data_IF_213516496831
#
_entry.id   IF_213516496831
#
_cell.length_a   1.000
_cell.length_b   1.000
_cell.length_c   1.000
_cell.angle_alpha   90.00
_cell.angle_beta   90.00
_cell.angle_gamma   90.00
#
_symmetry.space_group_name_H-M   'P 1'
#
loop_
_entity.id
_entity.type
_entity.pdbx_description
1 polymer ?
#
# COMPACT_ATOMS: atom_id res chain seq x y z
N UNK A 1 10.20 1.36 25.85
CA UNK A 1 10.01 1.14 23.98
C UNK A 1 8.66 0.50 24.39
N UNK A 2 7.75 0.98 23.73
CA UNK A 2 6.44 0.32 23.43
C UNK A 2 6.25 -0.83 22.26
N UNK A 3 5.92 -1.54 22.37
CA UNK A 3 5.72 -2.76 21.71
C UNK A 3 5.46 -2.55 20.45
N UNK A 4 6.49 -3.05 19.36
CA UNK A 4 5.95 -2.66 17.60
C UNK A 4 5.16 -4.23 17.37
N UNK A 5 4.64 -4.45 17.98
CA UNK A 5 3.73 -5.42 17.67
C UNK A 5 3.44 -5.83 15.95
N UNK A 6 3.58 -7.13 15.65
CA UNK A 6 3.38 -7.57 14.46
C UNK A 6 1.99 -7.38 14.36
N UNK A 7 1.74 -7.01 12.97
CA UNK A 7 0.34 -7.17 12.56
C UNK A 7 -0.06 -8.14 11.96
N UNK A 8 -0.33 -9.87 12.75
CA UNK A 8 -0.70 -10.60 12.01
C UNK A 8 -1.53 -10.73 11.07
N UNK A 9 -3.05 -9.51 12.09
CA UNK A 9 -4.15 -9.92 10.94
C UNK A 9 -4.84 -8.35 10.36
N UNK A 10 -3.45 -7.47 10.03
CA UNK A 10 -3.71 -6.63 9.02
C UNK A 10 -4.37 -7.38 7.23
N UNK A 11 -5.24 -6.51 7.69
CA UNK A 11 -5.88 -6.61 6.01
C UNK A 11 -5.32 -6.92 4.83
N UNK A 12 -4.33 -5.72 4.96
CA UNK A 12 -3.47 -5.85 3.28
C UNK A 12 -1.91 -7.07 3.96
N UNK A 13 -1.48 -6.25 4.77
CA UNK A 13 -0.02 -7.44 4.53
C UNK A 13 0.24 -8.30 5.94
N UNK A 14 -0.71 -8.51 6.73
CA UNK A 14 -1.05 -9.46 7.87
C UNK A 14 -1.05 -11.23 7.35
N UNK A 15 -0.19 -11.71 7.16
CA UNK A 15 -0.63 -13.28 6.79
C UNK A 15 -1.21 -13.92 7.27
N UNK A 16 -1.75 -13.87 8.71
CA UNK A 16 -2.27 -14.84 9.19
C UNK A 16 -3.79 -14.58 9.15
N UNK A 17 -4.51 -13.24 8.46
CA UNK A 17 -5.71 -12.93 7.83
C UNK A 17 -6.51 -13.46 6.50
N UNK A 18 -7.34 -14.98 7.32
CA UNK A 18 -7.44 -15.42 5.66
C UNK A 18 -7.91 -14.72 4.78
N UNK A 19 -8.66 -13.35 4.95
CA UNK A 19 -9.61 -12.52 4.08
C UNK A 19 -8.33 -11.36 3.41
N UNK A 20 -7.81 -11.49 3.95
CA UNK A 20 -6.67 -10.29 4.13
C UNK A 20 -5.93 -10.23 2.48
N UNK A 21 -5.10 -9.26 1.88
CA UNK A 21 -4.47 -9.08 1.21
C UNK A 21 -3.01 -10.03 0.93
N UNK A 22 -2.29 -10.04 2.40
CA UNK A 22 -1.32 -11.07 2.48
C UNK A 22 -0.45 -10.62 1.36
N UNK A 23 0.07 -9.30 1.23
CA UNK A 23 1.06 -8.16 0.55
C UNK A 23 2.31 -8.41 1.82
N UNK A 24 3.26 -8.83 1.08
CA UNK A 24 4.52 -9.08 1.36
C UNK A 24 5.38 -7.76 1.50
N UNK A 25 5.55 -7.18 2.10
CA UNK A 25 6.33 -5.64 1.99
C UNK A 25 8.28 -5.60 2.53
N UNK A 26 8.82 -4.91 1.67
CA UNK A 26 10.45 -4.41 1.61
C UNK A 26 10.32 -3.53 1.44
N UNK A 27 11.78 -2.90 2.23
CA UNK A 27 12.33 -1.57 2.43
C UNK A 27 13.63 -1.97 1.68
N UNK A 28 13.97 -0.86 0.90
CA UNK A 28 15.30 -0.70 0.28
C UNK A 28 16.14 0.17 1.11
N UNK A 29 17.29 0.25 1.02
CA UNK A 29 18.73 1.38 1.48
C UNK A 29 18.20 2.74 0.80
N UNK A 30 17.56 2.82 0.02
CA UNK A 30 16.66 4.02 -0.70
C UNK A 30 15.57 4.87 0.26
N UNK A 31 15.01 4.09 1.35
CA UNK A 31 13.89 3.96 1.91
C UNK A 31 12.73 3.90 1.03
N UNK A 32 12.84 3.04 -0.05
CA UNK A 32 11.04 2.93 -0.86
C UNK A 32 10.91 1.49 -0.54
N UNK A 33 9.66 1.93 0.19
CA UNK A 33 9.24 0.60 0.18
C UNK A 33 8.24 -0.34 -1.08
N UNK A 34 8.57 -1.36 -1.04
CA UNK A 34 7.67 -2.57 -2.15
C UNK A 34 7.32 -3.73 -2.29
N UNK A 35 6.00 -4.00 -2.56
CA UNK A 35 5.07 -5.26 -2.14
C UNK A 35 4.63 -5.67 -3.77
N UNK A 36 4.03 -6.63 -3.53
CA UNK A 36 3.92 -7.60 -5.15
C UNK A 36 2.11 -7.65 -4.60
N UNK A 37 1.26 -7.66 -5.53
CA UNK A 37 -0.09 -7.81 -5.23
C UNK A 37 -0.37 -8.18 -6.65
N UNK A 38 -1.64 -9.50 -6.46
CA UNK A 38 -2.19 -10.30 -7.48
C UNK A 38 -3.46 -10.15 -7.24
N UNK A 39 -4.52 -9.66 -8.33
CA UNK A 39 -5.92 -9.35 -8.24
C UNK A 39 -6.43 -10.86 -8.03
N UNK A 40 -7.57 -11.42 -7.10
CA UNK A 40 -8.06 -12.45 -7.82
C UNK A 40 -9.75 -12.14 -7.68
N UNK A 41 -10.30 -13.30 -8.05
CA UNK A 41 -11.51 -12.59 -7.55
C UNK A 41 -13.04 -12.51 -6.64
N UNK A 42 -12.51 -12.08 -5.41
CA UNK A 42 -12.86 -12.05 -4.53
C UNK A 42 -12.37 -10.73 -4.27
N UNK A 43 -11.88 -10.01 -4.99
CA UNK A 43 -11.45 -8.53 -5.27
C UNK A 43 -12.11 -7.56 -6.11
N UNK A 44 -12.80 -8.58 -6.84
CA UNK A 44 -13.65 -7.86 -7.96
C UNK A 44 -14.72 -6.56 -7.28
N UNK A 45 -14.98 -5.68 -8.06
CA UNK A 45 -15.84 -4.78 -7.63
C UNK A 45 -17.11 -4.52 -9.02
N UNK A 46 -16.90 -4.12 -10.19
CA UNK A 46 -17.34 -4.17 -11.24
C UNK A 46 -17.23 -4.92 -12.40
N UNK A 47 -18.00 -6.15 -12.88
CA UNK A 47 -17.46 -7.41 -14.12
C UNK A 47 -16.10 -7.25 -13.78
N UNK A 48 -15.36 -7.56 -14.25
CA UNK A 48 -14.05 -8.22 -14.46
C UNK A 48 -12.90 -6.93 -13.90
N UNK A 49 -13.59 -5.81 -13.53
CA UNK A 49 -12.63 -4.79 -12.75
C UNK A 49 -12.30 -4.76 -11.05
N UNK A 50 -11.17 -4.45 -10.44
CA UNK A 50 -10.68 -4.71 -9.59
C UNK A 50 -11.42 -3.53 -8.44
N UNK A 51 -12.21 -3.93 -7.53
CA UNK A 51 -12.81 -2.83 -6.99
C UNK A 51 -11.57 -1.34 -6.34
N UNK A 52 -11.83 -0.54 -6.19
CA UNK A 52 -11.10 0.59 -6.23
C UNK A 52 -10.42 0.64 -4.97
N UNK A 53 -11.33 0.55 -3.98
CA UNK A 53 -11.20 -0.08 -2.68
C UNK A 53 -9.69 -1.00 -2.44
N UNK A 54 -9.75 -2.19 -3.08
CA UNK A 54 -8.35 -2.97 -2.78
C UNK A 54 -7.24 -2.26 -3.49
N UNK A 55 -7.46 -1.93 -4.48
CA UNK A 55 -5.85 -0.88 -4.77
C UNK A 55 -5.59 0.26 -3.87
N UNK A 56 -7.25 1.19 -3.30
CA UNK A 56 -6.44 1.87 -1.85
C UNK A 56 -5.98 1.29 -1.05
N UNK A 57 -6.62 0.26 -0.34
CA UNK A 57 -5.96 -0.58 0.71
C UNK A 57 -4.76 -0.88 0.80
N UNK A 58 -4.08 -1.79 -0.72
CA UNK A 58 -2.88 -1.83 -0.98
C UNK A 58 -1.48 -0.96 -0.82
N UNK A 59 -2.30 0.20 -1.75
CA UNK A 59 -1.42 1.77 -1.88
C UNK A 59 -1.62 2.65 -0.39
N UNK A 60 -2.03 2.21 0.60
CA UNK A 60 -2.58 3.04 1.78
C UNK A 60 -1.19 2.00 2.76
N UNK A 61 -1.29 0.77 2.41
CA UNK A 61 -0.44 -0.01 3.56
C UNK A 61 1.05 -0.37 3.05
N UNK A 62 1.32 0.05 1.84
CA UNK A 62 2.99 0.60 1.36
C UNK A 62 3.65 1.26 1.64
N UNK A 63 2.33 2.49 1.42
CA UNK A 63 3.05 3.80 2.05
C UNK A 63 3.12 3.53 4.26
N UNK A 64 2.17 3.23 4.81
CA UNK A 64 2.28 3.29 6.07
C UNK A 64 3.65 1.90 6.21
N UNK A 65 4.14 1.00 5.30
CA UNK A 65 4.96 0.10 5.78
C UNK A 65 6.52 1.13 5.37
N UNK A 66 6.13 2.23 4.72
CA UNK A 66 7.70 2.84 4.88
C UNK A 66 8.15 3.64 5.94
N UNK A 67 6.69 3.78 6.87
CA UNK A 67 7.05 4.44 8.53
C UNK A 67 7.14 2.85 9.21
N UNK A 68 6.48 1.65 9.23
CA UNK A 68 6.13 0.72 10.08
C UNK A 68 7.35 -0.08 9.98
N UNK A 69 8.17 -0.08 8.87
CA UNK A 69 9.34 -0.87 8.42
C UNK A 69 10.72 -0.29 9.28
N UNK A 70 10.54 1.21 9.38
CA UNK A 70 11.41 1.89 10.04
C UNK A 70 11.14 2.43 11.49
N UNK A 71 10.55 1.49 11.87
CA UNK A 71 10.27 1.20 13.47
C UNK A 71 9.29 2.60 13.46
N UNK A 72 8.65 3.91 13.10
CA UNK A 72 7.74 4.65 13.51
C UNK A 72 6.19 4.57 13.21
N UNK A 73 5.98 4.53 14.00
CA UNK A 73 4.06 4.14 14.60
C UNK A 73 3.70 5.49 13.93
N UNK A 74 2.23 5.17 13.05
CA UNK A 74 1.82 6.45 12.22
C UNK A 74 0.47 5.68 12.04
N UNK A 75 -0.33 6.92 11.71
CA UNK A 75 -1.80 6.78 11.30
C UNK A 75 -2.33 7.13 9.85
N UNK A 76 -2.82 7.26 9.50
CA UNK A 76 -3.12 7.62 7.67
C UNK A 76 -4.05 8.99 8.31
N UNK A 77 -3.63 10.08 8.01
CA UNK A 77 -4.81 10.96 8.31
C UNK A 77 -5.70 11.47 6.82
N UNK A 78 -4.57 11.47 6.20
CA UNK A 78 -5.64 11.70 4.37
C UNK A 78 -4.62 10.78 3.53
N UNK A 79 -5.76 10.36 2.12
CA UNK A 79 -4.54 9.87 1.35
C UNK A 79 -6.07 10.31 0.20
N UNK A 80 -4.87 11.12 -0.80
CA UNK A 80 -5.91 11.49 -1.87
C UNK A 80 -5.17 10.08 -3.23
N UNK A 81 -6.02 9.58 -3.62
CA UNK A 81 -5.77 8.37 -5.04
C UNK A 81 -6.22 8.56 -6.04
N UNK A 82 -5.63 8.56 -7.16
CA UNK A 82 -5.86 8.90 -8.55
C UNK A 82 -5.88 7.58 -9.12
N UNK A 83 -7.13 6.99 -9.67
CA UNK A 83 -7.17 5.78 -10.97
C UNK A 83 -6.76 6.33 -12.31
N UNK A 84 -5.95 5.85 -12.94
CA UNK A 84 -4.85 6.10 -14.10
C UNK A 84 -5.85 5.07 -15.36
N UNK A 85 -5.61 3.99 -14.84
CA UNK A 85 -6.70 3.11 -15.62
C UNK A 85 -6.67 1.81 -14.69
N UNK A 86 -7.86 0.86 -15.09
CA UNK A 86 -8.52 0.19 -14.61
C UNK A 86 -7.68 -1.44 -14.26
N UNK A 87 -7.38 -1.82 -13.43
CA UNK A 87 -6.83 -3.55 -12.98
C UNK A 87 -8.03 -4.40 -12.86
N UNK A 88 -7.70 -5.06 -14.00
CA UNK A 88 -8.25 -6.23 -13.85
C UNK A 88 -7.45 -7.44 -12.94
N UNK A 89 -9.17 -8.41 -12.77
CA UNK A 89 -8.75 -9.62 -12.06
C UNK A 89 -7.80 -10.47 -12.60
N UNK A 90 -6.73 -11.08 -12.04
CA UNK A 90 -5.62 -11.73 -12.20
C UNK A 90 -4.23 -11.29 -12.74
N UNK A 91 -4.48 -9.60 -12.85
CA UNK A 91 -3.07 -9.03 -13.31
C UNK A 91 -2.29 -8.71 -11.95
N UNK A 92 -1.29 -8.96 -12.09
CA UNK A 92 -0.20 -8.64 -11.42
C UNK A 92 0.47 -6.86 -10.77
N UNK A 93 -0.15 -6.35 -9.91
CA UNK A 93 0.81 -4.96 -10.09
C UNK A 93 2.28 -5.11 -8.84
N UNK A 94 2.80 -4.31 -9.05
CA UNK A 94 4.30 -3.67 -8.31
C UNK A 94 3.89 -2.48 -7.55
N UNK A 95 3.59 -2.18 -6.20
CA UNK A 95 3.43 -1.22 -5.12
C UNK A 95 4.82 -0.71 -4.67
N UNK A 96 5.10 0.61 -5.03
CA UNK A 96 6.12 1.40 -4.32
C UNK A 96 5.50 2.44 -3.31
N UNK A 97 5.78 2.70 -1.97
CA UNK A 97 5.89 3.98 -1.25
C UNK A 97 7.21 4.54 -0.90
N UNK A 98 7.12 5.94 -0.73
CA UNK A 98 8.19 6.95 0.02
C UNK A 98 7.69 7.71 0.41
N UNK A 99 8.91 8.29 1.44
CA UNK A 99 8.74 10.13 2.03
C UNK A 99 9.08 10.62 0.51
N UNK A 100 7.88 11.78 0.68
CA UNK A 100 7.95 13.06 -0.09
C UNK A 100 8.77 14.16 0.63
N UNK A 101 7.90 14.03 2.16
CA UNK A 101 8.55 15.31 3.26
C UNK A 101 7.74 14.96 4.56
N UNK A 102 8.50 15.54 5.66
CA UNK A 102 8.56 15.30 6.91
C UNK A 102 8.49 16.62 7.51
N UNK A 103 7.39 16.96 8.57
CA UNK A 103 7.16 18.25 8.84
C UNK A 103 6.87 17.46 10.53
N UNK A 104 7.62 17.77 10.95
CA UNK A 104 6.67 17.47 12.85
C UNK A 104 6.54 16.28 13.04
N UNK A 105 5.40 15.94 13.29
CA UNK A 105 5.01 14.80 13.32
C UNK A 105 3.42 14.39 12.10
N UNK A 106 3.64 15.09 10.74
CA UNK A 106 3.08 14.93 9.66
C UNK A 106 4.06 14.72 8.51
N UNK A 107 3.89 13.68 7.84
CA UNK A 107 4.98 12.68 6.88
C UNK A 107 3.69 12.38 5.77
N UNK A 108 4.29 13.60 4.39
CA UNK A 108 3.77 13.23 3.37
C UNK A 108 4.39 12.11 2.71
N UNK A 109 3.60 10.98 2.16
CA UNK A 109 4.31 9.68 1.74
C UNK A 109 3.63 10.06 0.25
N UNK A 110 3.99 8.68 -0.65
CA UNK A 110 4.01 8.69 -1.88
C UNK A 110 3.53 7.19 -2.19
N UNK A 111 2.56 7.04 -3.37
CA UNK A 111 1.92 5.57 -3.64
C UNK A 111 2.44 5.04 -4.84
N UNK A 112 2.63 4.32 -5.60
CA UNK A 112 2.44 3.76 -7.48
C UNK A 112 1.96 2.71 -6.96
N UNK A 113 1.21 2.27 -7.81
CA UNK A 113 0.89 1.06 -8.39
C UNK A 113 0.85 0.83 -9.99
N UNK A 114 1.55 0.25 -10.18
CA UNK A 114 2.02 -0.22 -11.62
C UNK A 114 1.76 -1.64 -12.12
N UNK A 115 1.51 -1.92 -13.37
CA UNK A 115 1.35 -3.17 -13.34
C UNK A 115 2.69 -3.72 -14.02
N UNK A 116 2.83 -5.19 -13.68
CA UNK A 116 3.98 -6.18 -13.31
C UNK A 116 4.65 -5.90 -15.11
N UNK A 117 3.70 -6.80 -15.69
CA UNK A 117 4.38 -7.13 -17.11
C UNK A 117 4.88 -6.06 -18.25
N UNK A 118 4.41 -4.60 -18.00
CA UNK A 118 4.41 -3.26 -18.75
C UNK A 118 5.20 -1.73 -17.80
N UNK A 119 4.89 -2.23 -16.59
CA UNK A 119 4.99 -0.68 -16.26
C UNK A 119 3.84 0.22 -16.34
N UNK A 120 2.90 -0.20 -16.91
CA UNK A 120 1.95 0.95 -16.83
C UNK A 120 1.46 1.43 -15.27
N UNK A 121 1.05 2.41 -15.17
CA UNK A 121 0.73 3.14 -13.90
C UNK A 121 -0.90 2.90 -13.66
N UNK A 122 -1.46 2.30 -12.60
CA UNK A 122 -2.78 2.07 -12.69
C UNK A 122 -3.74 2.91 -11.51
N UNK A 123 -2.46 3.50 -10.72
CA UNK A 123 -3.06 4.27 -9.64
C UNK A 123 -1.58 4.89 -8.85
N UNK A 124 -1.99 6.40 -8.25
CA UNK A 124 -0.97 6.34 -7.57
C UNK A 124 -1.80 7.59 -6.21
N UNK A 125 -1.19 7.67 -5.15
CA UNK A 125 -1.64 8.07 -4.23
C UNK A 125 -0.27 9.08 -3.40
N UNK A 126 -1.48 10.27 -2.97
CA UNK A 126 -0.76 11.15 -1.74
C UNK A 126 -0.88 10.72 -0.71
N UNK A 127 -0.21 10.80 0.17
CA UNK A 127 -0.67 10.25 1.54
C UNK A 127 -0.04 11.06 2.93
N UNK A 128 -0.91 11.31 3.85
CA UNK A 128 -0.34 12.08 4.91
C UNK A 128 -0.94 10.99 6.35
N UNK A 129 0.36 10.97 7.02
CA UNK A 129 0.43 10.19 8.48
C UNK A 129 0.68 10.84 9.42
N UNK A 130 0.25 10.50 10.64
CA UNK A 130 0.48 11.08 11.57
C UNK A 130 1.17 10.36 12.72
N UNK A 131 2.78 10.76 12.91
CA UNK A 131 3.10 10.04 13.96
C UNK A 131 2.74 9.82 15.25
N UNK A 132 2.89 8.43 16.20
CA UNK A 132 2.09 8.29 17.53
C UNK A 132 3.14 8.66 18.31
#
# INVERSE_FOLDING_TARGET
MKDFDAAPMCFACGQDNPDGLKITFSINENNICSGIFTANDTHVGYQNTVHGGIIYAALDDVMANVLYLAKRKAYTAKCEIRYRKSLEVGQTIKLKGWIEKEKRRLILLKGEARLKSDNTLIADCDGKFMLV
#
